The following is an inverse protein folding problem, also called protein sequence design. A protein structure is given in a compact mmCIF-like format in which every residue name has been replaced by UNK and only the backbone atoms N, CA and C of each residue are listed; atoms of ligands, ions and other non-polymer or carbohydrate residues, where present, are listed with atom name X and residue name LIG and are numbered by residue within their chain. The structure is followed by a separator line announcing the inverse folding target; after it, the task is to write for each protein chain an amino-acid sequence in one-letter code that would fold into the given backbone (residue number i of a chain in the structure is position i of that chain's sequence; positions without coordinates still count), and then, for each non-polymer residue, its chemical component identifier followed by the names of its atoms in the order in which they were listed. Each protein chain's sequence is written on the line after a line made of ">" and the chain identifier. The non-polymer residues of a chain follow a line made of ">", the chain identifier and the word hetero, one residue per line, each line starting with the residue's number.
data_IF_930388914334
#
_entry.id   IF_930388914334
#
_cell.length_a   1.000
_cell.length_b   1.000
_cell.length_c   1.000
_cell.angle_alpha   90.00
_cell.angle_beta   90.00
_cell.angle_gamma   90.00
#
_symmetry.space_group_name_H-M   'P 1'
#
loop_
_entity.id
_entity.type
_entity.pdbx_description
1 polymer ?
#
# COMPACT_ATOMS: atom_id res chain seq x y z
N UNK A 1 79.03 -33.41 -8.24
CA UNK A 1 78.12 -34.54 -8.09
C UNK A 1 76.57 -34.13 -8.21
N UNK A 2 75.77 -34.01 -9.24
CA UNK A 2 74.33 -34.04 -9.22
C UNK A 2 73.88 -34.16 -7.90
N UNK A 3 73.21 -33.07 -7.25
CA UNK A 3 72.16 -33.99 -6.42
C UNK A 3 70.46 -33.48 -6.63
N UNK A 4 69.68 -33.13 -7.56
CA UNK A 4 68.45 -33.19 -8.11
C UNK A 4 67.72 -33.98 -7.41
N UNK A 5 66.24 -33.14 -6.72
CA UNK A 5 65.39 -33.81 -6.87
C UNK A 5 65.52 -33.80 -5.39
N UNK A 6 63.78 -33.04 -4.75
CA UNK A 6 62.59 -33.36 -5.07
C UNK A 6 61.75 -32.03 -4.87
N UNK A 7 61.43 -31.29 -5.73
CA UNK A 7 60.91 -30.08 -5.74
C UNK A 7 58.83 -31.06 -6.10
N UNK A 8 58.23 -31.22 -4.95
CA UNK A 8 57.01 -31.73 -5.12
C UNK A 8 56.45 -30.51 -5.61
N UNK A 9 56.28 -30.52 -7.28
CA UNK A 9 54.97 -29.30 -7.77
C UNK A 9 53.80 -30.80 -7.28
N UNK A 10 53.08 -30.39 -7.45
CA UNK A 10 51.71 -30.99 -7.69
C UNK A 10 51.21 -29.96 -8.34
N UNK A 11 51.67 -30.40 -9.88
CA UNK A 11 50.65 -29.93 -11.00
C UNK A 11 49.00 -30.82 -10.57
N UNK A 12 48.14 -30.58 -10.11
CA UNK A 12 47.01 -31.54 -9.78
C UNK A 12 46.51 -30.91 -11.39
N UNK A 13 46.44 -32.54 -11.77
CA UNK A 13 45.49 -32.73 -12.80
C UNK A 13 44.50 -32.19 -12.86
N UNK A 14 44.02 -31.05 -14.00
CA UNK A 14 42.55 -30.64 -14.02
C UNK A 14 41.92 -31.43 -14.32
N UNK A 15 40.76 -31.65 -13.37
CA UNK A 15 39.47 -32.01 -13.74
C UNK A 15 39.37 -30.59 -14.50
N UNK A 16 39.05 -29.67 -15.38
CA UNK A 16 39.21 -28.43 -16.16
C UNK A 16 37.70 -28.07 -16.11
N UNK A 17 36.47 -29.12 -16.07
CA UNK A 17 35.63 -28.60 -16.35
C UNK A 17 34.96 -28.23 -15.13
N UNK A 18 34.97 -29.32 -13.89
CA UNK A 18 34.62 -28.63 -12.69
C UNK A 18 35.36 -27.22 -12.05
N UNK A 19 36.33 -26.88 -12.22
CA UNK A 19 37.28 -25.80 -11.65
C UNK A 19 36.23 -24.74 -12.39
N UNK A 20 36.04 -24.19 -13.52
CA UNK A 20 35.38 -22.70 -13.94
C UNK A 20 34.05 -22.87 -13.51
N UNK A 21 33.04 -23.78 -13.05
CA UNK A 21 31.99 -24.08 -12.68
C UNK A 21 31.41 -23.59 -11.36
N UNK A 22 33.06 -24.48 -10.15
CA UNK A 22 33.20 -23.76 -8.85
C UNK A 22 33.44 -22.74 -8.53
N UNK A 23 34.56 -21.93 -9.57
CA UNK A 23 34.71 -20.54 -9.75
C UNK A 23 33.45 -19.56 -10.30
N UNK A 24 32.96 -19.85 -10.92
CA UNK A 24 31.56 -18.79 -11.54
C UNK A 24 30.57 -19.17 -10.11
N UNK A 25 30.30 -20.34 -9.20
CA UNK A 25 29.43 -20.79 -8.03
C UNK A 25 29.94 -19.17 -7.16
N UNK A 26 31.42 -19.54 -6.95
CA UNK A 26 32.06 -18.71 -6.09
C UNK A 26 31.72 -17.38 -6.06
N UNK A 27 32.00 -16.69 -7.39
CA UNK A 27 31.98 -15.58 -7.82
C UNK A 27 30.77 -14.98 -7.50
N UNK A 28 29.24 -15.84 -7.31
CA UNK A 28 28.11 -15.84 -8.17
C UNK A 28 27.67 -14.86 -6.70
N UNK A 29 28.28 -15.86 -5.79
CA UNK A 29 28.28 -15.77 -4.08
C UNK A 29 28.65 -15.02 -3.23
N UNK A 30 29.85 -14.37 -3.55
CA UNK A 30 30.78 -12.79 -3.34
C UNK A 30 29.35 -11.88 -4.25
N UNK A 31 29.40 -11.92 -5.11
CA UNK A 31 28.43 -10.97 -6.35
C UNK A 31 26.90 -10.89 -4.88
N UNK A 32 26.76 -11.84 -4.72
CA UNK A 32 25.49 -11.48 -4.30
C UNK A 32 25.58 -10.95 -2.71
N UNK A 33 26.46 -11.84 -1.90
CA UNK A 33 27.12 -10.84 -0.64
C UNK A 33 27.12 -9.44 -0.98
N UNK A 34 27.95 -8.73 -1.86
CA UNK A 34 28.25 -7.83 -1.86
C UNK A 34 27.12 -6.82 -2.35
N UNK A 35 25.83 -7.48 -3.22
CA UNK A 35 24.98 -6.67 -3.52
C UNK A 35 23.69 -6.53 -1.80
N UNK A 36 23.83 -7.74 -1.10
CA UNK A 36 23.23 -6.99 -0.23
C UNK A 36 24.02 -6.59 1.12
N UNK A 37 25.43 -6.00 0.90
CA UNK A 37 25.93 -5.49 2.00
C UNK A 37 25.34 -3.92 1.87
N UNK A 38 24.82 -3.02 2.95
CA UNK A 38 24.53 -1.77 2.90
C UNK A 38 25.61 -0.74 2.34
N UNK A 39 25.25 0.23 1.16
CA UNK A 39 26.00 0.85 0.74
C UNK A 39 26.93 2.29 1.37
N UNK A 40 26.43 1.84 2.77
CA UNK A 40 27.31 3.19 3.95
C UNK A 40 28.05 2.14 4.22
N UNK A 41 27.94 0.67 4.71
CA UNK A 41 29.28 0.32 5.22
C UNK A 41 30.86 -0.54 4.00
N UNK A 42 30.75 1.05 4.20
CA UNK A 42 32.24 0.67 3.37
C UNK A 42 33.53 -0.19 3.75
N UNK A 43 33.48 -0.54 5.48
CA UNK A 43 34.47 -1.53 5.63
C UNK A 43 34.13 -2.95 5.16
N UNK A 44 33.09 -3.18 5.59
CA UNK A 44 32.36 -5.04 4.44
C UNK A 44 32.67 -4.72 3.49
N UNK A 45 32.46 -3.83 2.34
CA UNK A 45 32.47 -3.32 0.91
C UNK A 45 34.47 -3.78 0.52
N UNK A 46 34.83 -3.38 1.46
CA UNK A 46 36.91 -3.44 1.24
C UNK A 46 37.09 -4.55 1.49
N UNK A 47 36.22 -5.40 2.43
CA UNK A 47 36.76 -7.20 2.68
C UNK A 47 36.47 -7.90 1.55
N UNK A 48 34.62 -8.07 1.08
CA UNK A 48 34.22 -8.21 0.25
C UNK A 48 35.34 -8.21 -1.15
N UNK A 49 35.95 -6.86 -1.69
CA UNK A 49 36.81 -7.09 -2.41
C UNK A 49 37.54 -7.63 -2.51
N UNK A 50 38.43 -7.32 -1.63
CA UNK A 50 39.84 -7.72 -0.89
C UNK A 50 39.67 -9.32 -1.46
N UNK A 51 38.53 -9.91 -0.88
CA UNK A 51 38.04 -11.53 -1.25
C UNK A 51 38.19 -11.75 -2.69
N UNK A 52 37.78 -10.86 -3.18
CA UNK A 52 37.17 -10.94 -4.89
C UNK A 52 38.48 -11.23 -5.76
N UNK A 53 39.47 -10.34 -5.43
CA UNK A 53 40.89 -9.93 -5.55
C UNK A 53 41.70 -11.49 -5.68
N UNK A 54 41.00 -12.63 -5.22
CA UNK A 54 41.95 -13.42 -4.41
C UNK A 54 42.60 -14.36 -5.72
N UNK A 55 43.53 -14.57 -6.34
CA UNK A 55 42.67 -15.35 -7.68
C UNK A 55 42.82 -16.86 -7.10
N UNK A 56 43.65 -17.57 -6.33
CA UNK A 56 43.21 -19.10 -5.97
C UNK A 56 41.87 -19.52 -5.43
N UNK A 57 41.76 -20.75 -5.73
CA UNK A 57 40.14 -20.52 -5.58
C UNK A 57 40.08 -21.47 -4.05
N UNK A 58 41.02 -22.02 -3.88
CA UNK A 58 40.70 -22.46 -2.27
C UNK A 58 40.99 -21.58 -1.55
N UNK A 59 42.01 -20.72 -1.57
CA UNK A 59 42.63 -20.27 -0.40
C UNK A 59 41.05 -18.46 -0.60
N UNK A 60 40.23 -18.26 -1.68
CA UNK A 60 39.01 -17.18 -1.73
C UNK A 60 37.81 -18.18 -1.25
N UNK A 61 37.76 -18.93 -1.73
CA UNK A 61 36.59 -19.68 -0.93
C UNK A 61 36.93 -19.99 0.63
N UNK A 62 38.33 -20.21 1.64
CA UNK A 62 38.40 -20.30 2.66
C UNK A 62 38.38 -18.65 3.29
N UNK A 63 38.70 -18.07 2.97
CA UNK A 63 38.28 -16.50 3.30
C UNK A 63 36.75 -15.85 3.09
N UNK A 64 36.00 -16.42 1.81
CA UNK A 64 35.21 -16.09 1.77
C UNK A 64 34.13 -16.72 3.08
N UNK A 65 34.00 -18.20 3.36
CA UNK A 65 33.75 -18.50 4.65
C UNK A 65 34.19 -18.23 5.69
N UNK A 66 35.51 -17.85 5.87
CA UNK A 66 36.23 -17.15 7.11
C UNK A 66 34.37 -15.70 7.50
N UNK A 67 34.64 -15.19 6.47
CA UNK A 67 34.32 -13.51 6.40
C UNK A 67 32.65 -14.31 6.70
N UNK A 68 31.92 -14.97 6.23
CA UNK A 68 30.44 -15.87 6.96
C UNK A 68 30.20 -15.65 7.82
N UNK A 69 31.30 -16.53 8.34
CA UNK A 69 31.17 -16.91 9.74
C UNK A 69 30.99 -16.57 10.96
N UNK A 70 32.35 -15.06 10.97
CA UNK A 70 31.93 -13.84 11.51
C UNK A 70 30.87 -12.84 11.08
N UNK A 71 30.45 -12.79 10.22
CA UNK A 71 29.36 -11.86 10.08
C UNK A 71 27.74 -12.54 10.13
N UNK A 72 28.18 -14.09 10.37
CA UNK A 72 26.92 -14.27 11.07
C UNK A 72 26.84 -14.37 12.28
N UNK A 73 28.30 -14.23 13.54
CA UNK A 73 28.65 -14.25 14.57
C UNK A 73 28.05 -12.93 14.86
N UNK A 74 28.54 -11.86 14.29
CA UNK A 74 27.95 -10.51 14.47
C UNK A 74 26.65 -10.13 14.30
N UNK A 75 25.68 -10.87 13.22
CA UNK A 75 24.32 -10.66 13.10
C UNK A 75 23.67 -11.10 14.39
N UNK A 76 24.06 -12.40 15.29
CA UNK A 76 23.89 -12.71 15.75
C UNK A 76 23.86 -12.32 17.27
N UNK A 77 24.92 -11.91 17.55
CA UNK A 77 24.91 -10.94 18.65
C UNK A 77 24.04 -9.66 19.15
N UNK A 78 23.99 -8.93 17.58
CA UNK A 78 23.21 -7.56 17.45
C UNK A 78 21.68 -8.28 17.57
N UNK A 79 21.23 -9.11 16.69
CA UNK A 79 19.72 -9.24 17.27
C UNK A 79 19.90 -9.48 18.60
N UNK A 80 20.68 -10.43 19.40
CA UNK A 80 20.41 -11.00 20.96
C UNK A 80 20.79 -9.38 21.76
N UNK A 81 21.29 -8.60 21.21
CA UNK A 81 21.32 -6.85 21.85
C UNK A 81 20.07 -6.32 21.32
N UNK A 82 19.30 -6.48 20.33
CA UNK A 82 18.40 -6.00 19.93
C UNK A 82 16.74 -6.61 20.98
N UNK A 83 17.04 -7.96 20.68
CA UNK A 83 15.55 -8.77 21.53
C UNK A 83 16.32 -8.45 22.86
N UNK A 84 17.66 -7.94 23.85
CA UNK A 84 17.07 -7.21 24.96
C UNK A 84 16.65 -5.79 24.84
N UNK A 85 16.78 -5.14 24.22
CA UNK A 85 16.14 -3.70 23.87
C UNK A 85 14.90 -3.92 23.74
N UNK A 86 14.57 -4.68 23.49
CA UNK A 86 12.88 -4.92 22.99
C UNK A 86 12.54 -5.47 24.27
N UNK A 87 12.61 -6.26 25.43
CA UNK A 87 12.47 -7.29 26.66
C UNK A 87 12.40 -5.20 27.37
N UNK A 88 13.59 -4.89 27.51
CA UNK A 88 13.79 -3.72 28.21
C UNK A 88 12.35 -2.63 27.95
N UNK A 89 12.53 -2.57 26.95
CA UNK A 89 11.09 -1.51 26.41
C UNK A 89 9.94 -1.72 27.05
N UNK A 90 9.64 -3.19 26.89
CA UNK A 90 8.48 -3.70 27.08
C UNK A 90 8.14 -4.09 28.67
N UNK A 91 9.29 -3.97 29.05
CA UNK A 91 8.85 -4.26 30.80
C UNK A 91 8.86 -2.73 31.19
N UNK A 92 9.38 -1.45 30.77
CA UNK A 92 9.28 -0.30 30.99
C UNK A 92 7.93 0.10 30.61
N UNK A 93 7.18 -0.42 29.38
CA UNK A 93 5.76 -0.48 28.97
C UNK A 93 5.00 -0.33 29.93
N UNK A 94 5.10 -1.81 30.38
CA UNK A 94 4.11 -2.69 31.46
C UNK A 94 4.63 -1.93 32.89
N UNK A 95 5.31 -0.92 33.33
CA UNK A 95 5.93 -0.64 34.84
C UNK A 95 5.27 0.50 34.45
N UNK A 96 5.18 1.16 33.33
CA UNK A 96 4.38 2.80 32.91
C UNK A 96 2.61 2.50 32.62
N UNK A 97 2.43 1.42 32.37
CA UNK A 97 0.89 1.09 32.42
C UNK A 97 0.30 0.70 33.38
N UNK A 98 1.24 -0.19 34.70
CA UNK A 98 0.51 -0.14 36.07
C UNK A 98 0.53 0.68 36.86
N UNK A 99 1.56 1.80 36.71
CA UNK A 99 1.52 3.12 37.56
C UNK A 99 0.51 3.67 37.19
N UNK A 100 -0.22 3.90 35.88
CA UNK A 100 -1.01 4.52 35.36
C UNK A 100 -2.73 3.99 35.83
N UNK A 101 -2.97 2.89 36.57
CA UNK A 101 -3.90 2.44 37.05
C UNK A 101 -3.92 2.33 38.61
N UNK A 102 -2.36 2.14 39.19
CA UNK A 102 -2.11 2.30 40.42
C UNK A 102 -2.91 3.60 41.22
N UNK A 103 -2.60 4.68 40.19
CA UNK A 103 -2.82 6.15 40.99
C UNK A 103 -4.78 6.57 40.57
N UNK A 104 -5.78 5.14 40.47
CA UNK A 104 -6.65 5.76 40.21
C UNK A 104 -7.71 5.55 41.28
N UNK A 105 -7.28 4.78 42.18
CA UNK A 105 -8.60 4.23 43.48
C UNK A 105 -8.53 5.19 44.57
N UNK A 106 -8.21 6.13 44.84
CA UNK A 106 -8.40 6.50 46.41
C UNK A 106 -8.70 7.86 46.38
N UNK A 107 -8.12 8.56 45.85
CA UNK A 107 -8.09 10.22 45.37
C UNK A 107 -8.93 11.04 44.72
N UNK A 108 -9.85 10.07 43.91
CA UNK A 108 -10.76 10.74 42.58
C UNK A 108 -11.78 11.92 43.10
N UNK A 109 -12.12 11.86 44.75
CA UNK A 109 -12.67 12.89 44.96
C UNK A 109 -12.26 14.38 45.30
N UNK A 110 -11.52 14.08 46.25
CA UNK A 110 -10.53 15.00 46.42
C UNK A 110 -9.62 16.10 45.23
N UNK A 111 -9.51 14.90 44.49
CA UNK A 111 -8.86 15.64 43.24
C UNK A 111 -9.84 16.16 42.57
N UNK A 112 -10.77 15.98 42.01
CA UNK A 112 -12.04 16.73 41.77
C UNK A 112 -12.31 17.83 42.39
N UNK A 113 -12.49 17.69 43.10
CA UNK A 113 -12.77 19.39 44.05
C UNK A 113 -11.34 20.47 43.96
N UNK A 114 -10.11 19.70 43.74
CA UNK A 114 -9.32 20.79 43.10
C UNK A 114 -9.29 21.14 42.06
N UNK A 115 -9.23 20.30 41.03
CA UNK A 115 -9.70 20.45 39.67
C UNK A 115 -10.43 21.39 39.36
N UNK A 116 -11.66 21.61 39.99
CA UNK A 116 -12.51 22.73 40.02
C UNK A 116 -12.37 23.75 40.74
N UNK A 117 -11.52 23.44 41.55
CA UNK A 117 -11.17 24.79 41.78
C UNK A 117 -9.70 25.54 41.40
N UNK A 118 -9.36 24.57 40.55
CA UNK A 118 -7.91 25.39 39.25
C UNK A 118 -8.91 25.81 38.45
N UNK A 119 -9.84 25.58 37.59
CA UNK A 119 -10.68 25.51 36.99
C UNK A 119 -11.18 27.04 36.99
N UNK A 120 -12.01 27.29 37.89
CA UNK A 120 -12.44 28.44 38.71
C UNK A 120 -11.81 29.31 39.06
N UNK A 121 -10.29 29.19 39.19
CA UNK A 121 -9.20 30.13 39.35
C UNK A 121 -8.97 30.73 38.02
N UNK A 122 -9.06 29.68 37.00
CA UNK A 122 -7.92 30.15 35.59
C UNK A 122 -9.10 30.55 34.68
N UNK A 123 -10.38 30.55 34.76
CA UNK A 123 -11.56 30.57 34.22
C UNK A 123 -11.63 29.62 33.09
N UNK A 124 -11.26 28.81 33.26
CA UNK A 124 -11.37 27.55 31.96
C UNK A 124 -12.61 26.46 32.84
N UNK A 125 -13.80 27.12 32.22
CA UNK A 125 -14.48 26.53 32.12
C UNK A 125 -15.14 25.53 31.09
N UNK A 126 -15.74 24.53 31.32
CA UNK A 126 -16.74 23.43 29.82
C UNK A 126 -16.82 24.30 28.90
N UNK A 127 -18.24 25.25 29.81
CA UNK A 127 -18.94 25.79 28.63
C UNK A 127 -17.34 26.95 27.55
N UNK A 128 -16.60 27.34 28.67
CA UNK A 128 -15.53 28.32 28.03
C UNK A 128 -14.76 27.66 26.56
N UNK A 129 -14.15 26.30 27.75
CA UNK A 129 -13.82 25.03 25.94
C UNK A 129 -14.67 24.57 25.20
N UNK A 130 -16.22 24.47 25.33
CA UNK A 130 -16.90 24.27 24.51
C UNK A 130 -17.17 25.02 23.71
N UNK A 131 -17.57 26.52 23.55
CA UNK A 131 -17.20 27.25 22.85
C UNK A 131 -15.92 27.76 21.87
N UNK A 132 -14.51 27.48 22.55
CA UNK A 132 -13.56 27.29 21.95
C UNK A 132 -13.25 25.92 20.72
N UNK A 133 -13.93 25.37 21.08
CA UNK A 133 -13.79 24.15 20.35
C UNK A 133 -15.32 24.60 19.26
N UNK A 134 -16.41 24.88 19.16
CA UNK A 134 -17.16 25.27 17.93
C UNK A 134 -16.69 26.09 17.80
N UNK A 135 -15.98 27.24 18.00
CA UNK A 135 -14.85 28.32 17.00
C UNK A 135 -13.83 27.48 16.69
N UNK A 136 -13.30 26.68 16.90
CA UNK A 136 -12.27 25.97 16.06
C UNK A 136 -13.23 25.05 15.41
N UNK A 137 -13.99 24.49 15.32
CA UNK A 137 -15.12 23.59 14.30
C UNK A 137 -15.44 24.33 13.11
N UNK A 138 -15.45 25.65 13.31
CA UNK A 138 -15.67 26.63 12.65
C UNK A 138 -14.55 27.10 11.82
N UNK A 139 -13.70 26.96 12.41
CA UNK A 139 -12.05 27.54 11.30
C UNK A 139 -11.60 25.87 11.02
N UNK A 140 -12.09 24.91 11.80
CA UNK A 140 -11.90 24.01 10.53
C UNK A 140 -12.77 23.25 9.31
N UNK A 141 -13.38 24.08 9.12
CA UNK A 141 -13.98 24.41 7.67
C UNK A 141 -13.54 25.76 6.99
N UNK A 142 -12.74 26.57 7.68
CA UNK A 142 -11.64 27.03 6.39
C UNK A 142 -11.04 26.10 5.44
N UNK A 143 -11.37 25.65 3.82
CA UNK A 143 -11.08 24.93 2.75
C UNK A 143 -9.76 24.77 2.94
N UNK A 144 -9.39 23.70 2.65
CA UNK A 144 -8.17 23.11 2.11
C UNK A 144 -7.10 24.11 1.49
N UNK A 145 -7.73 24.95 0.42
CA UNK A 145 -7.26 25.89 -0.40
C UNK A 145 -6.54 27.07 0.34
N UNK A 146 -6.58 27.77 1.81
CA UNK A 146 -6.23 28.64 2.55
C UNK A 146 -4.99 27.98 3.19
N UNK A 147 -4.60 26.80 3.47
CA UNK A 147 -3.50 26.40 3.87
C UNK A 147 -2.66 25.99 2.92
N UNK A 148 -3.03 25.60 1.61
CA UNK A 148 -2.39 25.37 0.46
C UNK A 148 -2.05 27.13 0.26
N UNK A 149 -2.85 28.43 -0.29
CA UNK A 149 -2.23 29.64 -0.48
C UNK A 149 -1.52 30.05 0.66
N UNK A 150 -1.37 29.60 1.82
CA UNK A 150 -0.49 30.27 2.65
C UNK A 150 0.92 29.33 2.57
N UNK A 151 0.78 27.83 2.69
CA UNK A 151 2.59 27.70 2.12
C UNK A 151 3.05 27.91 1.39
N UNK A 152 2.05 28.78 0.11
CA UNK A 152 2.39 28.75 -1.34
C UNK A 152 3.53 30.61 -0.51
N UNK A 153 2.43 31.41 -0.20
CA UNK A 153 3.19 32.69 0.56
C UNK A 153 4.18 32.75 1.14
N UNK A 154 4.09 31.66 2.22
CA UNK A 154 5.76 31.29 2.92
C UNK A 154 6.79 31.12 2.37
N UNK A 155 6.14 30.02 1.19
CA UNK A 155 7.82 29.56 0.16
C UNK A 155 8.26 30.75 -1.03
N UNK A 156 7.36 31.70 -0.89
CA UNK A 156 7.31 32.91 -1.66
C UNK A 156 7.29 31.97 -3.42
N UNK A 157 6.42 30.96 -3.14
CA UNK A 157 6.51 30.07 -4.51
C UNK A 157 5.14 30.84 -5.32
N UNK A 158 5.04 30.33 -6.52
CA UNK A 158 4.07 30.30 -7.70
C UNK A 158 3.10 29.16 -7.46
N UNK A 159 1.92 28.83 -7.47
CA UNK A 159 1.12 27.88 -8.11
C UNK A 159 1.92 26.91 -8.91
N UNK A 160 2.08 26.03 -8.67
CA UNK A 160 3.27 25.14 -9.68
C UNK A 160 1.73 25.08 -10.77
N UNK A 161 2.51 24.19 -11.97
CA UNK A 161 1.70 24.36 -13.54
C UNK A 161 0.62 23.20 -13.12
N UNK A 162 1.08 22.02 -12.71
CA UNK A 162 -0.07 21.01 -12.24
C UNK A 162 -1.41 21.20 -11.14
N UNK A 163 -1.44 21.89 -10.37
CA UNK A 163 -2.63 22.64 -10.00
C UNK A 163 -3.14 23.75 -10.20
N UNK A 164 -2.40 24.63 -11.50
CA UNK A 164 -3.31 25.34 -12.49
C UNK A 164 -4.38 24.06 -13.46
N UNK A 165 -3.69 23.47 -14.02
CA UNK A 165 -4.15 22.49 -14.82
C UNK A 165 -5.49 21.63 -14.27
N UNK A 166 -5.08 20.83 -13.17
CA UNK A 166 -6.15 20.35 -12.07
C UNK A 166 -7.58 21.29 -11.99
N UNK A 167 -6.96 22.72 -11.98
CA UNK A 167 -8.37 23.64 -11.54
C UNK A 167 -8.96 24.33 -12.34
N UNK A 168 -7.98 23.88 -13.80
CA UNK A 168 -8.98 23.88 -15.36
C UNK A 168 -9.71 23.06 -15.87
N UNK A 169 -8.94 21.54 -14.80
CA UNK A 169 -10.32 20.45 -15.43
C UNK A 169 -11.46 20.24 -14.64
N UNK A 170 -11.19 20.56 -13.16
CA UNK A 170 -11.92 20.91 -12.26
C UNK A 170 -13.38 21.77 -12.67
N UNK A 171 -13.06 22.67 -13.03
CA UNK A 171 -13.66 24.01 -13.65
C UNK A 171 -14.94 23.39 -14.88
N UNK A 172 -14.06 22.90 -15.55
CA UNK A 172 -14.61 21.80 -17.08
C UNK A 172 -15.30 21.28 -16.80
N UNK A 173 -14.98 20.60 -15.47
CA UNK A 173 -16.09 18.88 -15.27
C UNK A 173 -17.16 19.40 -15.01
N UNK A 174 -16.70 20.91 -13.89
CA UNK A 174 -18.24 21.49 -13.11
C UNK A 174 -19.30 22.16 -14.57
N UNK A 175 -18.78 22.61 -15.79
CA UNK A 175 -19.38 23.17 -16.84
C UNK A 175 -20.12 22.07 -17.09
N UNK A 176 -19.43 21.03 -17.46
CA UNK A 176 -19.97 19.66 -18.13
C UNK A 176 -21.06 19.21 -17.38
N UNK A 177 -21.24 18.87 -16.08
CA UNK A 177 -21.82 18.42 -15.16
C UNK A 177 -22.98 19.52 -15.22
N UNK A 178 -22.77 20.52 -15.41
CA UNK A 178 -24.43 21.58 -15.42
C UNK A 178 -24.98 21.76 -17.07
N UNK A 179 -23.95 21.31 -17.56
CA UNK A 179 -24.57 21.29 -19.24
C UNK A 179 -25.42 20.03 -19.40
N UNK A 180 -24.98 19.00 -18.41
CA UNK A 180 -25.96 17.61 -18.57
C UNK A 180 -26.82 17.56 -17.48
N UNK A 181 -26.93 18.41 -16.80
CA UNK A 181 -28.22 18.33 -15.93
C UNK A 181 -29.16 19.52 -16.90
N UNK A 182 -28.66 20.31 -17.70
CA UNK A 182 -29.59 21.23 -18.41
C UNK A 182 -29.96 20.32 -19.55
N UNK A 183 -29.32 19.39 -20.16
CA UNK A 183 -29.88 18.54 -21.03
C UNK A 183 -30.56 17.40 -20.61
N UNK A 184 -30.43 16.75 -19.70
CA UNK A 184 -30.83 15.84 -18.72
C UNK A 184 -32.43 16.48 -18.67
N UNK A 185 -33.00 17.91 -18.07
CA UNK A 185 -33.71 18.55 -18.01
C UNK A 185 -34.43 18.43 -19.22
N UNK A 186 -34.21 18.94 -20.06
CA UNK A 186 -34.45 19.41 -21.38
C UNK A 186 -35.04 17.70 -22.23
N UNK A 187 -34.66 16.87 -22.19
CA UNK A 187 -34.53 15.65 -22.15
C UNK A 187 -36.26 15.02 -21.31
N UNK A 188 -36.15 15.11 -20.34
CA UNK A 188 -37.23 14.96 -19.63
C UNK A 188 -38.76 15.76 -19.82
N UNK A 189 -38.45 16.88 -20.30
CA UNK A 189 -38.97 17.68 -21.03
C UNK A 189 -40.01 17.26 -22.55
N UNK A 190 -39.17 16.85 -23.26
CA UNK A 190 -39.28 16.35 -24.69
C UNK A 190 -40.06 15.20 -24.10
N UNK A 191 -39.60 13.89 -23.62
CA UNK A 191 -40.33 12.69 -23.23
C UNK A 191 -41.66 13.38 -22.44
N UNK A 192 -41.99 14.08 -21.79
CA UNK A 192 -43.25 14.41 -20.96
C UNK A 192 -44.16 14.86 -22.10
N UNK A 193 -43.68 15.57 -22.74
CA UNK A 193 -44.10 16.38 -24.20
C UNK A 193 -44.79 15.16 -24.75
N UNK A 194 -43.54 14.05 -25.86
CA UNK A 194 -44.08 13.02 -26.43
C UNK A 194 -45.12 11.89 -25.81
N UNK A 195 -44.65 12.17 -23.99
CA UNK A 195 -45.86 11.14 -24.01
C UNK A 195 -47.15 11.87 -23.44
N UNK A 196 -47.45 13.18 -23.60
CA UNK A 196 -48.87 14.04 -23.33
C UNK A 196 -49.69 13.71 -24.55
N UNK A 197 -48.99 13.09 -25.76
CA UNK A 197 -49.97 13.14 -27.57
C UNK A 197 -50.94 12.22 -27.35
N UNK A 198 -50.75 10.85 -26.25
CA UNK A 198 -51.47 10.25 -26.30
C UNK A 198 -51.93 10.18 -24.82
N UNK A 199 -53.21 10.23 -24.68
CA UNK A 199 -54.35 10.21 -23.63
C UNK A 199 -54.46 11.31 -23.06
N UNK A 200 -55.73 12.18 -23.79
CA UNK A 200 -56.04 13.64 -23.30
C UNK A 200 -57.78 12.42 -22.84
N UNK A 201 -57.83 12.34 -21.92
CA UNK A 201 -58.97 11.64 -21.01
C UNK A 201 -58.65 10.96 -19.83
N UNK A 202 -59.01 10.77 -18.75
CA UNK A 202 -59.69 11.17 -18.11
C UNK A 202 -59.50 12.15 -16.11
N UNK A 203 -60.12 13.13 -15.75
CA UNK A 203 -60.30 13.57 -14.39
C UNK A 203 -60.28 12.44 -13.37
N UNK A 204 -58.68 12.95 -12.69
CA UNK A 204 -59.02 12.52 -11.23
C UNK A 204 -58.12 14.13 -10.51
N UNK A 205 -58.98 14.45 -9.51
CA UNK A 205 -58.25 15.56 -8.45
C UNK A 205 -57.74 14.69 -7.53
N UNK A 206 -56.52 15.21 -7.33
CA UNK A 206 -56.00 14.96 -5.72
C UNK A 206 -54.76 15.59 -5.28
N UNK A 207 -55.69 17.01 -4.79
CA UNK A 207 -53.95 17.31 -3.42
C UNK A 207 -53.80 16.43 -2.54
N UNK A 208 -52.68 16.76 -2.48
CA UNK A 208 -51.95 16.42 -1.03
C UNK A 208 -50.51 17.23 -0.92
N UNK A 209 -50.60 18.31 -0.57
CA UNK A 209 -49.26 18.72 0.25
C UNK A 209 -49.02 17.67 1.76
N UNK A 210 -47.39 16.93 1.35
CA UNK A 210 -47.30 16.64 2.85
C UNK A 210 -45.68 16.12 2.71
N UNK A 211 -44.52 16.70 3.33
CA UNK A 211 -43.11 16.69 3.93
C UNK A 211 -42.44 15.62 3.03
N UNK A 212 -41.51 15.57 2.63
CA UNK A 212 -40.07 14.69 3.06
C UNK A 212 -40.44 13.10 3.15
N UNK A 213 -39.03 12.84 2.64
CA UNK A 213 -38.98 11.50 2.48
C UNK A 213 -37.55 11.15 1.64
N UNK A 214 -36.33 11.86 2.25
CA UNK A 214 -34.99 11.62 1.92
C UNK A 214 -35.13 9.95 1.69
N UNK A 215 -34.32 9.71 0.56
CA UNK A 215 -33.62 8.65 -0.27
C UNK A 215 -34.22 7.35 -0.49
N UNK A 216 -34.71 6.93 -2.53
CA UNK A 216 -34.98 6.17 -3.10
C UNK A 216 -34.67 5.97 -4.11
N UNK A 217 -33.41 6.07 -4.87
CA UNK A 217 -33.87 5.71 -6.65
C UNK A 217 -32.47 4.55 -7.13
N UNK A 218 -32.58 3.41 -6.38
CA UNK A 218 -32.05 2.38 -7.08
C UNK A 218 -33.26 1.97 -8.18
N UNK A 219 -33.03 2.33 -9.17
CA UNK A 219 -33.19 1.99 -10.65
C UNK A 219 -32.30 0.90 -10.48
N UNK A 220 -32.57 -0.39 -10.61
CA UNK A 220 -31.88 -1.50 -11.02
C UNK A 220 -31.67 -1.41 -12.75
N UNK A 221 -30.87 -1.27 -12.90
CA UNK A 221 -30.40 -1.58 -14.33
C UNK A 221 -30.97 -2.72 -15.10
N UNK A 222 -31.16 -2.34 -15.99
CA UNK A 222 -32.19 -3.72 -16.54
C UNK A 222 -30.98 -4.73 -17.10
N UNK A 223 -30.75 -5.64 -16.42
CA UNK A 223 -29.74 -6.74 -16.39
C UNK A 223 -30.53 -7.81 -17.42
N UNK A 224 -31.39 -7.56 -18.34
CA UNK A 224 -31.98 -8.37 -19.55
C UNK A 224 -31.06 -8.75 -20.24
N UNK A 225 -30.36 -7.74 -21.10
CA UNK A 225 -29.47 -8.02 -21.92
C UNK A 225 -27.83 -8.46 -21.25
N UNK A 226 -27.71 -8.40 -19.83
CA UNK A 226 -26.66 -8.99 -19.62
C UNK A 226 -27.00 -10.63 -19.40
N UNK A 227 -28.38 -10.96 -18.76
CA UNK A 227 -28.57 -12.10 -18.82
C UNK A 227 -28.80 -13.30 -19.66
N UNK A 228 -29.08 -11.95 -20.99
CA UNK A 228 -28.68 -13.08 -22.20
C UNK A 228 -27.59 -13.05 -22.84
N UNK A 229 -26.84 -12.44 -22.58
CA UNK A 229 -25.35 -12.93 -22.57
C UNK A 229 -24.41 -13.75 -22.50
N UNK A 230 -25.00 -13.80 -20.57
CA UNK A 230 -24.47 -14.92 -19.89
C UNK A 230 -25.11 -16.27 -20.30
N UNK A 231 -26.38 -16.33 -20.84
CA UNK A 231 -26.61 -17.42 -21.57
C UNK A 231 -25.90 -18.31 -22.53
N UNK A 232 -25.92 -17.02 -24.00
CA UNK A 232 -24.83 -17.57 -24.76
C UNK A 232 -23.70 -17.50 -24.49
N UNK A 233 -22.98 -17.25 -23.50
CA UNK A 233 -21.52 -17.72 -23.11
C UNK A 233 -21.84 -18.82 -22.49
N UNK A 234 -22.36 -18.86 -21.35
CA UNK A 234 -22.74 -20.69 -21.07
C UNK A 234 -22.60 -21.36 -22.42
N UNK A 235 -23.75 -21.61 -23.41
CA UNK A 235 -23.91 -21.97 -24.79
C UNK A 235 -22.63 -22.39 -25.27
N UNK A 236 -22.00 -21.21 -25.75
CA UNK A 236 -20.64 -21.25 -26.42
C UNK A 236 -19.52 -22.47 -25.55
N UNK A 237 -19.77 -22.35 -23.81
CA UNK A 237 -18.64 -23.03 -23.05
C UNK A 237 -19.27 -24.80 -23.48
N UNK A 238 -20.65 -24.89 -23.61
CA UNK A 238 -21.40 -26.19 -23.74
C UNK A 238 -20.16 -26.81 -24.94
N UNK A 239 -20.36 -25.97 -26.01
CA UNK A 239 -20.40 -26.39 -27.40
C UNK A 239 -18.94 -26.43 -27.56
N UNK A 240 -18.02 -25.77 -27.12
CA UNK A 240 -16.48 -25.68 -27.07
C UNK A 240 -16.20 -27.38 -26.16
N UNK A 241 -16.76 -27.27 -24.76
CA UNK A 241 -16.65 -28.90 -24.27
C UNK A 241 -16.65 -29.72 -25.14
N UNK A 242 -18.15 -30.24 -26.13
CA UNK A 242 -18.31 -31.07 -26.66
C UNK A 242 -17.14 -31.09 -27.88
N UNK A 243 -16.80 -29.69 -28.48
CA UNK A 243 -16.08 -29.63 -29.53
C UNK A 243 -14.50 -30.57 -29.13
N UNK A 244 -13.72 -30.01 -28.21
CA UNK A 244 -12.57 -30.31 -27.19
C UNK A 244 -12.68 -31.81 -27.16
N UNK A 245 -13.96 -32.52 -26.46
CA UNK A 245 -14.02 -34.29 -26.12
C UNK A 245 -14.06 -34.66 -27.43
N UNK A 246 -15.11 -34.17 -28.46
CA UNK A 246 -14.91 -34.90 -29.61
C UNK A 246 -13.67 -34.86 -30.39
N UNK A 247 -12.93 -34.33 -29.96
CA UNK A 247 -11.61 -33.95 -30.93
C UNK A 247 -10.90 -34.81 -30.28
N UNK A 248 -10.49 -35.02 -28.82
CA UNK A 248 -9.90 -36.17 -28.02
C UNK A 248 -10.44 -37.62 -27.92
N UNK A 249 -11.47 -37.77 -28.54
CA UNK A 249 -12.22 -39.39 -28.17
C UNK A 249 -11.54 -39.81 -30.06
N UNK A 250 -11.42 -38.56 -30.94
CA UNK A 250 -10.76 -39.36 -32.36
C UNK A 250 -9.36 -39.69 -32.83
N UNK A 251 -8.62 -38.34 -31.58
CA UNK A 251 -7.56 -39.02 -30.99
C UNK A 251 -6.92 -40.23 -31.34
N UNK A 252 -7.66 -40.82 -29.66
CA UNK A 252 -7.53 -42.06 -28.92
C UNK A 252 -8.31 -42.89 -29.88
N UNK A 253 -9.43 -42.78 -30.76
CA UNK A 253 -9.64 -44.07 -31.77
C UNK A 253 -9.28 -44.54 -32.88
N UNK A 254 -8.05 -43.34 -33.33
CA UNK A 254 -6.95 -43.68 -34.56
C UNK A 254 -5.82 -44.25 -34.09
N UNK A 255 -5.89 -44.16 -32.77
CA UNK A 255 -4.20 -44.89 -32.28
C UNK A 255 -4.79 -46.52 -32.04
N UNK A 256 -5.82 -46.91 -31.96
CA UNK A 256 -6.16 -48.54 -31.87
C UNK A 256 -6.58 -49.32 -32.93
N UNK A 257 -5.89 -48.63 -34.71
CA UNK A 257 -5.94 -49.60 -35.77
C UNK A 257 -4.53 -49.91 -36.19
#
# INVERSE_FOLDING_TARGET
>A
MTNTNNLYSYEEDTNEAGSPVLNSILDSRIEQIEAITLPSDQHRKDIIQSIKDIKSYPKRLSSFLDYLIDYTYTLNLELGQKQDQINELTDQLSTVKKGSLSCANTNTYNSQKRIQKIANLLDVHESSIESEINSLKKCSKTSFDDDYKNALNLVKSQKGNLAITIQDLISENQKLKSSNSELLTQLKTINKSAHSKKYRNENVLSDSDDDDDVYSYKQKPDMSDLKEQFNQIETDLAKLKNQVQNKFSVIHGSMRK
#
